data_IF_651177329929
#
_entry.id   IF_651177329929
#
_cell.length_a   1.000
_cell.length_b   1.000
_cell.length_c   1.000
_cell.angle_alpha   90.00
_cell.angle_beta   90.00
_cell.angle_gamma   90.00
#
_symmetry.space_group_name_H-M   'P 1'
#
loop_
_entity.id
_entity.type
_entity.pdbx_description
1 polymer ?
#
# COMPACT_ATOMS: atom_id res chain seq x y z
N UNK A 1 8.09 -6.28 15.50
CA UNK A 1 6.35 -5.66 14.44
C UNK A 1 4.99 -5.04 15.91
N UNK A 2 3.87 -4.18 15.47
CA UNK A 2 3.04 -3.75 16.42
C UNK A 2 2.28 -2.77 15.86
N UNK A 3 0.79 -3.33 16.34
CA UNK A 3 -0.02 -2.16 15.80
C UNK A 3 -0.16 -1.05 16.12
N UNK A 4 -0.12 -0.06 15.10
CA UNK A 4 -0.48 1.08 15.77
C UNK A 4 -1.47 1.81 16.78
N UNK A 5 -0.82 3.01 17.27
CA UNK A 5 -1.66 3.03 18.61
C UNK A 5 -3.20 3.74 18.52
N UNK A 6 -3.56 4.01 17.33
CA UNK A 6 -5.47 3.95 16.94
C UNK A 6 -5.61 2.85 16.62
N UNK A 7 -5.37 1.88 16.16
CA UNK A 7 -5.73 0.30 16.25
C UNK A 7 -5.71 -0.15 17.60
N UNK A 8 -4.76 -0.40 17.99
CA UNK A 8 -4.82 -1.02 19.54
C UNK A 8 -5.64 -0.05 20.63
N UNK A 9 -6.21 0.83 20.37
CA UNK A 9 -7.56 1.22 20.87
C UNK A 9 -8.75 0.99 20.52
N UNK A 10 -8.67 1.50 19.22
CA UNK A 10 -10.14 0.53 18.26
C UNK A 10 -10.27 -0.99 18.75
N UNK A 11 -9.08 -1.83 18.90
CA UNK A 11 -9.40 -2.76 18.90
C UNK A 11 -10.01 -3.67 20.37
N UNK A 12 -9.66 -2.63 21.18
CA UNK A 12 -10.39 -2.68 22.60
C UNK A 12 -11.62 -1.93 22.90
N UNK A 13 -12.27 -1.27 22.10
CA UNK A 13 -13.54 -0.54 22.14
C UNK A 13 -14.74 -1.64 22.07
N UNK A 14 -15.30 -1.61 22.71
CA UNK A 14 -16.46 -2.46 22.94
C UNK A 14 -17.77 -2.49 21.74
N UNK A 15 -17.55 -1.41 21.05
CA UNK A 15 -18.30 -1.30 20.15
C UNK A 15 -17.42 -0.34 18.62
N UNK A 16 -16.35 -0.57 18.55
CA UNK A 16 -15.23 -0.15 17.82
C UNK A 16 -16.03 0.35 16.20
N UNK A 17 -16.05 1.88 15.88
CA UNK A 17 -15.67 2.55 15.10
C UNK A 17 -14.75 3.09 13.85
N UNK A 18 -14.98 3.20 12.60
CA UNK A 18 -13.71 3.73 11.94
C UNK A 18 -13.16 5.36 12.63
N UNK A 19 -11.98 5.34 12.86
CA UNK A 19 -11.37 6.76 12.88
C UNK A 19 -10.89 7.49 12.43
N UNK A 20 -11.35 7.59 10.99
CA UNK A 20 -10.32 8.68 10.03
C UNK A 20 -8.93 8.29 9.78
N UNK A 21 -8.84 7.19 9.71
CA UNK A 21 -6.75 6.79 10.02
C UNK A 21 -6.68 6.83 8.30
N UNK A 22 -5.62 7.34 8.22
CA UNK A 22 -5.06 7.47 6.63
C UNK A 22 -3.87 6.97 6.61
N UNK A 23 -3.47 6.01 8.17
CA UNK A 23 -2.67 5.18 7.94
C UNK A 23 -2.07 3.83 6.63
N UNK A 24 -0.67 3.40 6.60
CA UNK A 24 -0.25 2.90 5.03
C UNK A 24 -1.25 1.03 5.87
N UNK A 25 -1.80 0.93 7.11
CA UNK A 25 -2.10 -0.61 7.98
C UNK A 25 -3.07 -1.15 6.91
N UNK A 26 -3.86 -0.17 5.99
CA UNK A 26 -4.99 -0.86 5.09
C UNK A 26 -4.41 -1.54 3.96
N UNK A 27 -3.01 -0.44 3.33
CA UNK A 27 -2.41 -1.21 2.37
C UNK A 27 -1.66 -2.35 2.49
N UNK A 28 -1.44 -2.56 3.83
CA UNK A 28 -0.73 -3.76 4.07
C UNK A 28 -1.07 -5.26 4.47
N UNK A 29 -2.52 -5.31 3.98
CA UNK A 29 -3.38 -6.17 4.28
C UNK A 29 -4.15 -6.68 3.30
N UNK A 30 -4.32 -5.88 1.72
CA UNK A 30 -4.90 -5.77 1.08
C UNK A 30 -4.84 -6.50 0.20
N UNK A 31 -3.34 -7.35 0.14
CA UNK A 31 -3.19 -8.92 -1.07
C UNK A 31 -3.76 -9.47 -1.36
N UNK A 32 -5.02 -10.64 -0.45
CA UNK A 32 -6.42 -10.80 -0.93
C UNK A 32 -7.13 -11.09 -1.61
N UNK A 33 -7.89 -9.27 -1.65
CA UNK A 33 -8.50 -8.55 -2.49
C UNK A 33 -7.96 -8.76 -4.09
N UNK A 34 -6.86 -8.19 -4.12
CA UNK A 34 -5.98 -8.35 -6.00
C UNK A 34 -6.18 -9.49 -5.99
N UNK A 35 -6.20 -10.69 -5.16
CA UNK A 35 -6.30 -12.20 -5.87
C UNK A 35 -8.00 -12.88 -6.12
N UNK A 36 -8.66 -12.49 -5.05
CA UNK A 36 -9.88 -12.88 -5.23
C UNK A 36 -11.19 -12.25 -6.07
N UNK A 37 -10.93 -11.46 -6.87
CA UNK A 37 -11.71 -10.94 -7.82
C UNK A 37 -10.80 -10.44 -8.87
N UNK A 38 -11.86 -10.38 -10.10
CA UNK A 38 -11.11 -10.34 -11.69
C UNK A 38 -10.92 -9.09 -12.54
N UNK A 39 -12.48 -8.47 -11.53
CA UNK A 39 -12.30 -7.05 -12.68
C UNK A 39 -11.74 -6.27 -11.54
N UNK A 40 -11.55 -5.11 -12.34
CA UNK A 40 -10.64 -3.76 -11.80
C UNK A 40 -11.70 -3.06 -10.28
N UNK A 41 -13.29 -2.81 -11.31
CA UNK A 41 -14.17 -2.61 -10.41
C UNK A 41 -14.67 -3.25 -9.14
N UNK A 42 -14.52 -4.80 -9.20
CA UNK A 42 -14.60 -4.98 -7.82
C UNK A 42 -13.31 -5.40 -6.84
N UNK A 43 -12.46 -5.14 -7.43
CA UNK A 43 -10.77 -5.39 -6.58
C UNK A 43 -11.19 -4.00 -5.86
N UNK A 44 -11.45 -2.54 -6.46
CA UNK A 44 -11.43 -1.38 -6.19
C UNK A 44 -12.40 -1.02 -5.16
N UNK A 45 -13.74 -1.80 -5.19
CA UNK A 45 -14.69 -1.74 -4.27
C UNK A 45 -14.59 -2.43 -3.00
N UNK A 46 -14.24 -3.34 -3.28
CA UNK A 46 -13.66 -4.58 -2.01
C UNK A 46 -12.43 -3.86 -1.17
N UNK A 47 -11.30 -3.68 -1.87
CA UNK A 47 -10.05 -2.73 -1.05
C UNK A 47 -10.86 -1.61 -0.35
N UNK A 48 -11.91 -1.22 -0.92
CA UNK A 48 -12.41 0.54 -0.31
C UNK A 48 -13.01 -0.17 1.17
N UNK A 49 -14.11 -1.34 0.68
CA UNK A 49 -15.06 -1.96 1.99
C UNK A 49 -13.57 -2.45 3.13
N UNK A 50 -12.87 -3.04 2.84
CA UNK A 50 -11.66 -3.66 3.59
C UNK A 50 -10.74 -2.54 4.77
N UNK A 51 -10.28 -1.50 3.76
CA UNK A 51 -10.23 -0.28 4.41
C UNK A 51 -11.14 -0.27 5.21
N UNK A 52 -12.09 0.48 4.93
CA UNK A 52 -13.37 1.12 5.87
C UNK A 52 -13.72 1.31 7.48
N UNK A 53 -13.68 -0.30 7.51
CA UNK A 53 -13.26 -0.52 8.89
C UNK A 53 -12.63 0.18 9.71
N UNK A 54 -11.14 0.48 9.60
CA UNK A 54 -9.93 1.02 10.67
C UNK A 54 -9.69 1.89 9.91
N UNK A 55 -9.93 2.13 8.39
CA UNK A 55 -9.01 3.28 8.04
C UNK A 55 -9.75 4.34 6.65
N UNK A 56 -10.73 4.79 7.17
CA UNK A 56 -12.10 5.65 6.36
C UNK A 56 -11.44 6.70 5.94
N UNK A 57 -10.52 7.29 5.91
CA UNK A 57 -9.90 8.72 5.06
C UNK A 57 -9.70 8.15 3.94
N UNK A 58 -9.96 9.27 3.19
CA UNK A 58 -9.91 8.95 1.60
C UNK A 58 -8.10 8.34 1.26
N UNK A 59 -7.30 8.76 1.39
CA UNK A 59 -5.91 8.65 1.58
C UNK A 59 -5.56 6.81 1.88
N UNK A 60 -6.51 6.64 3.22
CA UNK A 60 -6.19 5.41 3.45
C UNK A 60 -7.14 4.69 2.53
N UNK A 61 -7.88 4.46 1.86
CA UNK A 61 -8.57 3.69 1.38
C UNK A 61 -7.70 3.47 0.05
N UNK A 62 -7.72 4.67 -0.43
CA UNK A 62 -7.04 5.22 -1.71
C UNK A 62 -5.09 4.07 -2.03
N UNK A 63 -4.42 3.94 -0.72
CA UNK A 63 -3.72 3.01 -0.53
C UNK A 63 -3.78 1.77 -0.56
N UNK A 64 -4.79 0.99 0.17
CA UNK A 64 -5.43 -0.12 -0.40
C UNK A 64 -5.60 -0.31 -1.67
N UNK A 65 -6.65 0.14 -2.09
CA UNK A 65 -7.27 0.04 -3.47
C UNK A 65 -5.82 0.41 -4.79
N UNK A 66 -4.55 1.16 -4.29
CA UNK A 66 -3.75 1.04 -5.15
C UNK A 66 -2.97 -0.40 -5.45
N UNK A 67 -2.55 -1.01 -3.98
CA UNK A 67 -2.02 -1.95 -4.02
C UNK A 67 -2.68 -2.81 -4.84
N UNK A 68 -3.86 -2.87 -4.10
CA UNK A 68 -5.05 -4.33 -4.68
C UNK A 68 -5.36 -4.22 -6.07
N UNK A 69 -5.23 -2.93 -6.71
CA UNK A 69 -5.34 -2.75 -8.50
C UNK A 69 -3.97 -3.21 -8.71
N UNK A 70 -2.61 -3.03 -8.20
CA UNK A 70 -1.23 -3.29 -9.17
C UNK A 70 -1.29 -4.79 -8.60
N UNK A 71 -1.84 -5.48 -7.76
CA UNK A 71 -2.01 -7.08 -7.61
C UNK A 71 -2.35 -7.82 -9.16
N UNK A 72 -3.62 -7.23 -8.92
CA UNK A 72 -4.88 -7.59 -10.05
C UNK A 72 -3.89 -7.38 -11.16
N UNK A 73 -3.64 -6.10 -11.32
CA UNK A 73 -2.94 -6.22 -12.80
C UNK A 73 -1.51 -6.67 -12.84
N UNK A 74 -0.36 -7.43 -12.04
CA UNK A 74 0.21 -7.69 -12.00
C UNK A 74 -0.17 -9.54 -12.77
N UNK A 75 -1.22 -10.20 -11.60
CA UNK A 75 -1.77 -11.06 -12.11
C UNK A 75 -2.47 -11.49 -13.59
N UNK A 76 -2.45 -10.45 -13.98
CA UNK A 76 -3.08 -10.17 -15.35
C UNK A 76 -2.06 -9.85 -16.62
N UNK A 77 -0.71 -10.14 -16.28
CA UNK A 77 0.57 -10.40 -16.96
C UNK A 77 1.24 -8.53 -17.26
N UNK A 78 0.35 -7.91 -16.90
CA UNK A 78 0.70 -6.13 -16.63
C UNK A 78 1.97 -5.82 -16.87
N UNK A 79 2.33 -5.37 -17.77
CA UNK A 79 4.17 -4.89 -17.93
C UNK A 79 4.68 -4.17 -16.39
N UNK A 80 5.50 -4.53 -15.83
CA UNK A 80 6.18 -3.58 -14.45
C UNK A 80 5.88 -1.78 -14.55
N UNK A 81 6.16 -1.27 -16.01
CA UNK A 81 6.28 -0.28 -16.30
C UNK A 81 4.86 0.26 -16.86
N UNK A 82 3.71 -0.52 -17.07
CA UNK A 82 2.48 -0.73 -17.51
C UNK A 82 1.47 -0.37 -15.99
N UNK A 83 1.80 -1.25 -14.89
CA UNK A 83 1.23 -1.14 -13.27
C UNK A 83 1.92 0.46 -13.10
N UNK A 84 3.33 1.31 -12.88
CA UNK A 84 3.76 1.80 -12.21
C UNK A 84 3.00 3.23 -12.96
N UNK A 85 3.00 3.09 -14.27
CA UNK A 85 2.57 4.36 -14.71
C UNK A 85 0.60 4.29 -14.32
N UNK A 86 0.66 3.13 -14.73
CA UNK A 86 -0.94 3.27 -14.85
C UNK A 86 -1.35 3.41 -12.68
N UNK A 87 -0.89 3.41 -12.21
CA UNK A 87 -0.85 3.23 -10.25
C UNK A 87 -0.66 4.68 -10.08
N UNK A 88 0.09 5.46 -10.78
CA UNK A 88 0.83 6.81 -10.78
C UNK A 88 -0.75 7.75 -11.05
N UNK A 89 -0.76 7.62 -12.18
CA UNK A 89 -1.89 8.07 -12.88
C UNK A 89 -3.55 7.52 -12.32
N UNK A 90 -3.74 7.00 -12.39
CA UNK A 90 -5.38 6.59 -11.34
C UNK A 90 -5.54 6.93 -10.32
N UNK A 91 -4.41 7.00 -9.61
CA UNK A 91 -4.69 7.63 -8.27
C UNK A 91 -3.65 8.64 -7.54
N UNK A 92 -3.40 9.52 -8.27
CA UNK A 92 -2.02 10.94 -8.76
C UNK A 92 -1.19 11.02 -7.82
N UNK A 93 -0.45 9.71 -7.74
CA UNK A 93 0.73 9.43 -6.49
C UNK A 93 2.07 9.92 -7.57
N UNK A 94 2.56 10.74 -6.89
CA UNK A 94 3.97 11.40 -7.37
C UNK A 94 4.95 10.12 -7.59
N UNK A 95 4.91 9.81 -8.88
CA UNK A 95 5.79 8.79 -9.50
C UNK A 95 7.68 9.42 -10.09
N UNK A 96 7.83 10.85 -9.70
CA UNK A 96 9.07 11.22 -9.85
C UNK A 96 10.20 11.09 -8.92
N UNK A 97 9.59 10.64 -7.04
CA UNK A 97 10.38 10.02 -6.56
C UNK A 97 11.18 8.96 -6.56
N UNK A 98 12.33 8.92 -6.38
CA UNK A 98 13.59 7.75 -6.52
C UNK A 98 13.96 7.51 -5.24
N UNK A 99 14.60 6.23 -5.24
CA UNK A 99 14.51 5.57 -4.08
C UNK A 99 15.66 6.31 -3.50
N UNK A 100 16.77 6.95 -4.21
CA UNK A 100 17.92 7.76 -3.63
C UNK A 100 17.82 9.16 -2.97
N UNK A 101 16.44 9.05 -3.65
CA UNK A 101 16.04 10.82 -2.65
C UNK A 101 15.19 10.18 -1.59
N UNK A 102 14.67 9.21 -0.92
CA UNK A 102 13.54 8.54 0.31
C UNK A 102 14.23 9.24 1.23
N UNK A 103 13.79 10.03 2.45
CA UNK A 103 13.91 10.43 3.55
C UNK A 103 13.88 8.98 4.52
N UNK A 104 15.11 9.47 5.76
CA UNK A 104 15.24 7.89 5.96
C UNK A 104 13.78 8.64 7.37
N UNK A 105 12.73 8.49 7.50
CA UNK A 105 11.64 9.10 8.54
C UNK A 105 10.65 7.49 8.61
N UNK A 106 10.53 7.84 9.55
CA UNK A 106 9.19 6.93 9.73
C UNK A 106 7.97 7.57 9.66
N UNK A 107 7.41 7.11 8.55
CA UNK A 107 6.33 7.95 8.33
C UNK A 107 5.72 6.57 8.22
N UNK A 108 4.14 6.03 8.76
CA UNK A 108 3.25 5.37 8.70
C UNK A 108 2.12 5.48 7.48
N UNK A 109 1.66 6.75 6.98
CA UNK A 109 0.68 7.24 5.84
C UNK A 109 0.85 6.46 5.02
N UNK A 110 -0.21 6.43 4.07
CA UNK A 110 -0.16 6.05 2.81
C UNK A 110 0.61 6.80 1.62
N UNK A 111 0.07 7.93 1.55
CA UNK A 111 1.32 9.09 1.57
C UNK A 111 2.50 9.22 1.11
N UNK A 112 3.27 8.53 2.34
CA UNK A 112 4.39 8.53 2.22
C UNK A 112 4.60 6.93 1.51
N UNK A 113 4.29 6.09 2.27
CA UNK A 113 4.56 4.40 2.31
C UNK A 113 4.34 3.98 0.49
N UNK A 114 3.00 4.84 0.41
CA UNK A 114 2.85 3.95 -1.61
C UNK A 114 3.69 4.77 -2.57
N UNK A 115 4.10 5.81 -2.77
CA UNK A 115 5.53 6.13 -3.41
C UNK A 115 6.69 5.85 -3.35
N UNK A 116 7.06 5.36 -2.09
CA UNK A 116 8.48 4.41 -2.03
C UNK A 116 8.28 3.25 -2.13
N UNK A 117 6.84 2.83 -2.08
CA UNK A 117 6.92 1.26 -2.86
C UNK A 117 6.83 0.62 -4.22
N UNK A 118 5.85 2.10 -4.56
CA UNK A 118 6.15 2.21 -5.65
C UNK A 118 7.50 2.87 -6.95
N UNK A 119 8.43 3.53 -6.09
CA UNK A 119 9.59 3.66 -6.92
C UNK A 119 10.33 2.30 -6.48
N UNK A 120 10.52 2.12 -5.32
CA UNK A 120 11.18 0.58 -5.29
C UNK A 120 10.98 -0.53 -6.15
N UNK A 121 9.38 -0.74 -6.69
CA UNK A 121 9.15 -1.76 -7.73
C UNK A 121 9.96 -1.21 -8.88
N UNK A 122 9.69 -0.49 -9.35
CA UNK A 122 10.40 0.14 -10.83
C UNK A 122 11.53 0.17 -10.15
N UNK A 123 12.59 0.64 -9.82
CA UNK A 123 13.95 0.63 -9.52
C UNK A 123 14.71 -0.70 -9.15
N UNK A 124 13.74 -1.57 -9.04
CA UNK A 124 14.61 -3.32 -8.73
C UNK A 124 14.21 -4.00 -9.58
N UNK A 125 15.02 -5.25 -10.30
CA UNK A 125 14.59 -6.08 -10.94
C UNK A 125 14.35 -7.51 -10.48
N UNK A 126 14.41 -7.91 -9.20
CA UNK A 126 13.72 -8.91 -8.37
C UNK A 126 13.22 -8.73 -7.07
N UNK A 127 12.36 -9.65 -6.96
CA UNK A 127 11.59 -9.73 -5.83
C UNK A 127 12.79 -9.39 -4.37
N UNK A 128 14.03 -10.31 -4.48
CA UNK A 128 14.80 -10.00 -2.97
C UNK A 128 15.61 -9.11 -3.23
N UNK A 129 15.74 -8.33 -3.94
CA UNK A 129 15.86 -6.71 -4.69
C UNK A 129 15.37 -5.41 -4.12
N UNK A 130 13.89 -5.89 -4.63
CA UNK A 130 13.10 -5.19 -4.27
C UNK A 130 12.42 -5.28 -2.32
N UNK A 131 12.28 -6.59 -2.06
CA UNK A 131 12.96 -6.04 -0.45
C UNK A 131 13.64 -5.47 0.29
N UNK A 132 14.71 -6.36 -0.46
CA UNK A 132 16.79 -5.61 0.24
C UNK A 132 16.71 -3.99 0.35
N UNK A 133 15.92 -3.51 -0.80
CA UNK A 133 15.70 -1.89 -1.19
C UNK A 133 15.22 -1.65 0.29
N UNK A 134 13.44 -1.89 0.33
CA UNK A 134 12.70 -1.34 0.98
C UNK A 134 12.71 -1.31 2.12
N UNK A 135 13.76 -2.80 2.95
CA UNK A 135 14.36 -2.49 4.17
C UNK A 135 15.49 -1.63 4.67
N UNK A 136 16.46 -1.93 3.77
CA UNK A 136 17.64 -0.74 3.51
C UNK A 136 17.25 1.15 4.11
N UNK A 137 15.88 1.17 3.78
CA UNK A 137 15.73 2.49 3.76
C UNK A 137 15.29 2.70 5.30
N UNK A 138 15.01 2.02 6.01
CA UNK A 138 14.56 1.80 7.89
C UNK A 138 13.05 2.45 7.09
N UNK A 139 12.85 3.61 8.64
CA UNK A 139 11.79 4.39 8.33
C UNK A 139 10.23 2.56 9.09
N UNK A 140 9.58 2.85 8.17
CA UNK A 140 8.13 1.79 8.55
C UNK A 140 8.30 0.28 7.67
N UNK A 141 9.82 0.03 7.45
CA UNK A 141 9.92 -1.38 7.21
C UNK A 141 8.96 -2.38 6.78
N UNK A 142 8.83 -3.05 7.75
CA UNK A 142 8.18 -4.28 8.31
C UNK A 142 6.37 -3.93 6.82
N UNK A 143 5.55 -2.65 7.21
CA UNK A 143 5.14 -2.09 6.32
C UNK A 143 5.65 -2.24 4.74
N UNK A 144 6.70 -1.24 4.71
CA UNK A 144 7.08 -1.26 3.24
C UNK A 144 7.54 -2.99 2.26
N UNK A 145 7.97 -3.34 3.17
CA UNK A 145 8.54 -4.87 2.72
C UNK A 145 6.83 -5.56 2.42
N UNK A 146 6.17 -5.81 3.29
CA UNK A 146 4.72 -6.26 3.77
C UNK A 146 3.93 -5.72 2.04
N UNK A 147 3.95 -4.64 1.64
CA UNK A 147 3.52 -3.88 0.03
C UNK A 147 4.49 -4.37 -0.48
N UNK A 148 5.12 -4.66 -0.46
CA UNK A 148 5.99 -4.11 -1.90
C UNK A 148 6.28 -6.00 -2.34
N UNK A 149 6.30 -6.85 -1.10
CA UNK A 149 6.40 -8.36 -1.26
C UNK A 149 4.85 -8.77 -1.71
N UNK A 150 3.70 -8.04 -2.10
CA UNK A 150 2.24 -8.86 -2.13
C UNK A 150 2.24 -9.34 -3.75
#
# INVERSE_FOLDING_TARGET
CGFGGGFKKWVKCANPEPYNSYGNGSAMRVSPIGWAFDTQEEVLEEAKKSAEVTHNHPEGIKGAQAVALAILWARQGKSKQDIFLGIGASFEYDISVMVADIPRKFDVTCQGTIPICLAAFRETENFEDAIRTVVSLGGDADTNAAIVGS
#
